data_IF_114670264952
#
_entry.id   IF_114670264952
#
_cell.length_a   1.000
_cell.length_b   1.000
_cell.length_c   1.000
_cell.angle_alpha   90.00
_cell.angle_beta   90.00
_cell.angle_gamma   90.00
#
_symmetry.space_group_name_H-M   'P 1'
#
loop_
_entity.id
_entity.type
_entity.pdbx_description
1 polymer ?
#
# COMPACT_ATOMS: atom_id res chain seq x y z
N UNK A 1 25.34 13.62 -4.13
CA UNK A 1 24.08 14.40 -3.83
C UNK A 1 22.77 13.62 -4.80
N UNK A 2 23.28 13.64 -6.49
CA UNK A 2 22.82 12.67 -7.32
C UNK A 2 22.03 10.94 -6.79
N UNK A 3 23.19 10.46 -7.00
CA UNK A 3 22.83 9.04 -6.43
C UNK A 3 22.10 8.74 -5.09
N UNK A 4 22.27 9.68 -4.14
CA UNK A 4 21.31 9.48 -3.01
C UNK A 4 19.63 10.00 -3.34
N UNK A 5 19.68 10.84 -4.21
CA UNK A 5 18.45 11.17 -5.03
C UNK A 5 17.38 10.07 -5.31
N UNK A 6 18.65 9.42 -6.57
CA UNK A 6 18.10 8.41 -7.68
C UNK A 6 17.68 7.05 -6.65
N UNK A 7 19.03 7.23 -5.20
CA UNK A 7 18.62 5.63 -4.52
C UNK A 7 17.48 5.83 -3.53
N UNK A 8 16.60 7.21 -3.52
CA UNK A 8 15.47 7.32 -2.66
C UNK A 8 14.67 6.95 -3.56
N UNK A 9 14.24 7.62 -4.90
CA UNK A 9 13.03 7.43 -5.18
C UNK A 9 13.07 6.37 -5.97
N UNK A 10 14.51 5.54 -6.68
CA UNK A 10 14.23 4.36 -7.14
C UNK A 10 13.76 2.88 -6.02
N UNK A 11 14.13 3.16 -4.65
CA UNK A 11 13.57 2.68 -3.43
C UNK A 11 12.51 3.23 -3.11
N UNK A 12 11.81 4.10 -3.12
CA UNK A 12 10.38 4.31 -3.09
C UNK A 12 9.55 3.81 -4.07
N UNK A 13 9.69 3.86 -5.40
CA UNK A 13 9.28 2.84 -6.52
C UNK A 13 9.27 1.39 -6.28
N UNK A 14 10.46 0.93 -6.30
CA UNK A 14 10.31 -0.94 -5.39
C UNK A 14 9.64 -0.61 -4.64
N UNK A 15 9.56 -0.30 -3.31
CA UNK A 15 8.45 -0.58 -2.26
C UNK A 15 7.02 -0.27 -2.52
N UNK A 16 7.04 0.72 -3.49
CA UNK A 16 5.34 0.80 -4.10
C UNK A 16 4.70 0.16 -4.62
N UNK A 17 5.64 -0.22 -5.78
CA UNK A 17 5.32 -1.31 -6.57
C UNK A 17 4.95 -2.63 -6.19
N UNK A 18 5.68 -3.31 -5.16
CA UNK A 18 5.85 -4.46 -4.62
C UNK A 18 4.67 -4.41 -3.77
N UNK A 19 4.66 -3.79 -2.83
CA UNK A 19 3.52 -3.90 -1.89
C UNK A 19 2.22 -2.93 -2.37
N UNK A 20 2.25 -2.41 -3.54
CA UNK A 20 0.64 -2.22 -4.38
C UNK A 20 0.56 -3.21 -4.78
N UNK A 21 1.07 -4.23 -5.54
CA UNK A 21 0.35 -5.17 -6.22
C UNK A 21 0.29 -6.51 -4.78
N UNK A 22 0.79 -6.67 -3.94
CA UNK A 22 0.23 -7.46 -2.86
C UNK A 22 -0.77 -7.03 -2.58
N UNK A 23 -1.10 -5.89 -2.54
CA UNK A 23 -2.43 -5.00 -1.59
C UNK A 23 -3.32 -5.48 -2.97
N UNK A 24 -2.97 -5.04 -3.94
CA UNK A 24 -4.13 -5.16 -5.12
C UNK A 24 -4.52 -7.08 -5.19
N UNK A 25 -3.72 -7.77 -4.78
CA UNK A 25 -4.19 -9.28 -4.81
C UNK A 25 -5.07 -9.25 -3.60
N UNK A 26 -4.45 -8.98 -2.46
CA UNK A 26 -5.66 -8.74 -1.37
C UNK A 26 -7.02 -8.39 -1.47
N UNK A 27 -6.75 -7.12 -1.92
CA UNK A 27 -7.98 -6.63 -2.40
C UNK A 27 -9.40 -7.62 -3.43
N UNK A 28 -8.08 -8.43 -4.82
CA UNK A 28 -8.85 -9.04 -5.06
C UNK A 28 -9.63 -10.30 -3.77
N UNK A 29 -8.49 -11.10 -3.42
CA UNK A 29 -9.11 -12.24 -2.62
C UNK A 29 -10.48 -11.76 -1.43
N UNK A 30 -10.08 -10.33 -0.90
CA UNK A 30 -11.39 -9.80 -0.30
C UNK A 30 -12.60 -9.53 -1.43
N UNK A 31 -12.53 -8.59 -2.54
CA UNK A 31 -13.81 -9.45 -3.45
C UNK A 31 -14.48 -10.24 -3.81
N UNK A 32 -13.17 -11.30 -3.71
CA UNK A 32 -14.04 -12.99 -4.22
C UNK A 32 -14.44 -13.38 -2.91
N UNK A 33 -14.03 -13.29 -2.11
CA UNK A 33 -14.36 -13.63 -0.37
C UNK A 33 -15.74 -12.95 -0.02
N UNK A 34 -16.18 -11.92 -0.35
CA UNK A 34 -17.22 -10.95 -0.39
C UNK A 34 -18.40 -11.68 -1.61
N UNK A 35 -18.44 -12.49 -2.71
CA UNK A 35 -19.02 -13.66 -3.46
C UNK A 35 -19.00 -12.28 -4.78
N UNK A 36 -18.15 -11.05 -4.88
CA UNK A 36 -18.40 -9.95 -5.84
C UNK A 36 -17.56 -10.64 -6.82
N UNK A 37 -17.89 -10.20 -8.30
CA UNK A 37 -17.28 -10.28 -9.22
C UNK A 37 -16.06 -9.44 -9.62
N UNK A 38 -14.88 -10.38 -9.44
CA UNK A 38 -13.88 -9.67 -8.87
C UNK A 38 -13.04 -8.78 -10.30
N UNK A 39 -14.10 -7.97 -10.78
CA UNK A 39 -14.03 -6.92 -12.28
C UNK A 39 -13.03 -5.72 -11.88
N UNK A 40 -11.50 -6.13 -11.81
CA UNK A 40 -10.88 -5.23 -11.10
C UNK A 40 -10.24 -4.16 -12.43
N UNK A 41 -10.49 -3.24 -13.06
CA UNK A 41 -9.87 -2.82 -14.23
C UNK A 41 -8.17 -2.42 -14.06
N UNK A 42 -7.49 -2.51 -15.09
CA UNK A 42 -6.25 -2.39 -15.37
C UNK A 42 -5.97 -0.94 -15.00
N UNK A 43 -6.51 0.30 -15.54
CA UNK A 43 -6.40 1.44 -14.78
C UNK A 43 -6.05 1.75 -13.56
N UNK A 44 -7.23 1.02 -12.64
CA UNK A 44 -7.68 1.20 -11.32
C UNK A 44 -6.26 0.41 -10.85
N UNK A 45 -6.26 -0.96 -11.27
CA UNK A 45 -4.76 -1.34 -10.96
C UNK A 45 -3.06 -0.59 -10.78
N UNK A 46 -3.56 0.24 -11.90
CA UNK A 46 -1.96 0.66 -12.01
C UNK A 46 -2.23 2.44 -11.38
N UNK A 47 -3.57 3.04 -11.54
CA UNK A 47 -3.65 3.58 -10.06
C UNK A 47 -3.51 3.73 -8.60
N UNK A 48 -3.56 3.07 -8.10
CA UNK A 48 -3.27 1.81 -6.70
C UNK A 48 -1.73 2.13 -6.55
N UNK A 49 -0.99 1.19 -7.77
CA UNK A 49 0.50 1.61 -7.49
C UNK A 49 1.27 2.45 -7.72
N UNK A 50 0.59 3.26 -8.62
CA UNK A 50 1.28 5.15 -8.99
C UNK A 50 0.93 5.65 -7.44
N UNK A 51 -0.29 5.56 -6.56
CA UNK A 51 -0.39 5.96 -5.26
C UNK A 51 0.34 5.40 -4.11
N UNK A 52 1.12 4.62 -4.56
CA UNK A 52 1.66 3.77 -3.29
C UNK A 52 3.18 4.36 -3.52
N UNK A 53 3.60 4.65 -4.54
CA UNK A 53 4.72 5.21 -4.85
C UNK A 53 5.22 6.79 -4.70
N UNK A 54 4.10 7.19 -5.09
CA UNK A 54 3.59 8.98 -4.97
C UNK A 54 3.82 9.08 -3.39
N UNK A 55 2.99 8.23 -2.63
CA UNK A 55 2.80 8.71 -1.27
C UNK A 55 4.10 8.45 -0.60
N UNK A 56 5.09 7.59 -0.98
CA UNK A 56 6.48 7.33 -0.31
C UNK A 56 7.61 8.16 -0.44
N UNK A 57 7.62 8.45 -1.78
CA UNK A 57 8.63 9.57 -2.11
C UNK A 57 9.53 10.51 -1.30
N UNK A 58 7.84 11.75 -0.69
CA UNK A 58 8.90 12.84 -0.07
C UNK A 58 9.43 12.12 1.46
N UNK A 59 8.77 10.93 1.81
CA UNK A 59 9.48 10.22 2.69
C UNK A 59 10.84 9.76 2.62
N UNK A 60 11.02 9.02 1.29
CA UNK A 60 12.63 8.52 0.83
C UNK A 60 13.59 8.78 0.42
N UNK A 61 13.16 10.25 -0.27
CA UNK A 61 13.88 11.52 -0.71
C UNK A 61 14.19 12.07 0.60
N UNK A 62 13.75 12.39 1.90
CA UNK A 62 14.38 13.11 3.42
C UNK A 62 15.53 11.79 3.68
N UNK A 63 14.87 10.69 4.18
CA UNK A 63 15.76 9.80 4.51
C UNK A 63 16.79 9.78 3.71
N UNK A 64 17.01 9.23 2.32
CA UNK A 64 18.45 9.53 1.45
C UNK A 64 18.80 10.66 1.78
N UNK A 65 18.63 11.95 1.93
CA UNK A 65 19.55 12.93 2.11
C UNK A 65 20.05 13.45 3.34
N UNK A 66 18.76 12.60 4.45
CA UNK A 66 19.09 12.96 5.66
C UNK A 66 20.05 12.15 6.83
N UNK A 67 19.94 11.09 6.03
CA UNK A 67 20.61 9.46 7.36
C UNK A 67 19.66 9.56 7.86
N UNK A 68 18.31 9.15 7.47
CA UNK A 68 17.27 8.29 8.61
C UNK A 68 16.75 9.30 9.58
N UNK A 69 16.83 10.98 9.37
CA UNK A 69 16.42 11.62 10.79
C UNK A 69 15.19 11.47 11.13
N UNK A 70 14.71 11.65 9.87
CA UNK A 70 13.36 12.09 9.28
C UNK A 70 12.68 10.58 8.71
N UNK A 71 12.86 9.54 9.12
CA UNK A 71 12.25 8.56 8.68
C UNK A 71 10.47 8.37 8.89
N UNK A 72 10.20 8.98 10.42
CA UNK A 72 8.67 9.11 10.45
C UNK A 72 8.06 9.64 9.03
N UNK A 73 8.23 10.47 8.40
CA UNK A 73 7.46 11.02 7.27
C UNK A 73 7.42 9.67 6.43
N UNK A 74 7.79 8.78 6.30
CA UNK A 74 6.91 7.45 5.61
C UNK A 74 6.30 6.87 6.23
N UNK A 75 5.89 7.03 7.17
CA UNK A 75 4.75 7.08 7.80
C UNK A 75 3.49 8.02 7.96
N UNK A 76 4.12 9.28 7.47
CA UNK A 76 2.62 9.88 7.34
C UNK A 76 2.10 9.58 6.09
N UNK A 77 3.20 8.88 4.67
CA UNK A 77 2.31 8.64 3.08
C UNK A 77 2.28 7.34 3.76
N UNK A 78 2.27 6.25 4.53
CA UNK A 78 1.74 5.16 4.99
C UNK A 78 0.03 5.60 5.35
N UNK A 79 0.19 6.21 6.15
CA UNK A 79 -0.84 6.52 7.29
C UNK A 79 -1.79 7.41 5.78
N UNK A 80 -1.36 8.54 4.74
CA UNK A 80 -2.40 8.98 3.62
C UNK A 80 -2.93 7.30 2.59
N UNK A 81 -2.08 6.72 3.07
CA UNK A 81 -2.75 5.65 1.73
C UNK A 81 -3.84 4.38 2.77
N UNK A 82 -4.10 4.90 4.25
CA UNK A 82 -5.31 4.40 4.66
C UNK A 82 -6.55 5.18 4.43
N UNK A 83 -6.09 6.04 4.00
CA UNK A 83 -7.65 7.29 3.67
C UNK A 83 -8.62 6.75 2.19
N UNK A 84 -8.08 6.35 0.93
CA UNK A 84 -8.43 5.57 -0.03
C UNK A 84 -8.48 4.07 0.04
N UNK A 85 -7.75 3.11 1.15
CA UNK A 85 -7.86 2.03 1.33
C UNK A 85 -9.19 1.92 2.29
N UNK A 86 -9.37 2.93 3.29
CA UNK A 86 -11.04 3.25 3.50
C UNK A 86 -12.24 2.89 2.96
N UNK A 87 -11.84 4.42 1.82
CA UNK A 87 -12.61 4.52 0.95
C UNK A 87 -12.99 3.25 -0.06
N UNK A 88 -12.00 2.48 -0.71
CA UNK A 88 -12.38 1.18 -1.30
C UNK A 88 -13.60 0.18 -0.30
N UNK A 89 -12.73 -0.11 1.08
CA UNK A 89 -13.28 -0.89 2.30
C UNK A 89 -14.78 -0.71 2.34
N UNK A 90 -15.13 0.57 2.24
CA UNK A 90 -16.35 1.25 2.80
C UNK A 90 -17.40 0.74 1.07
N UNK A 91 -16.93 1.42 0.02
CA UNK A 91 -17.39 0.75 -1.18
C UNK A 91 -17.85 -0.85 -1.19
N UNK A 92 -16.83 -1.36 -1.34
CA UNK A 92 -17.18 -2.46 -1.10
C UNK A 92 -17.90 -3.77 0.29
N UNK A 93 -17.67 -3.27 1.35
CA UNK A 93 -18.83 -3.40 2.76
C UNK A 93 -19.91 -2.74 2.41
N UNK A 94 -20.73 -1.92 1.81
CA UNK A 94 -21.78 -1.50 1.52
C UNK A 94 -22.71 -2.12 0.64
N UNK A 95 -22.15 -3.44 0.38
CA UNK A 95 -22.92 -4.13 -1.28
C UNK A 95 -22.70 -6.14 -0.15
N UNK A 96 -22.25 -5.64 1.05
CA UNK A 96 -22.29 -7.08 1.84
C UNK A 96 -23.64 -7.29 2.13
N UNK A 97 -24.37 -7.84 1.62
CA UNK A 97 -25.98 -8.53 1.87
C UNK A 97 -25.64 -9.80 3.17
N UNK A 98 -26.51 -10.61 3.20
CA UNK A 98 -26.62 -11.87 4.23
C UNK A 98 -25.37 -12.79 3.99
N UNK A 99 -24.36 -12.64 4.36
CA UNK A 99 -22.93 -13.01 4.42
C UNK A 99 -23.00 -14.69 5.61
N UNK A 100 -22.16 -15.27 5.14
CA UNK A 100 -22.32 -16.05 5.87
C UNK A 100 -21.19 -15.81 7.11
N UNK A 101 -20.80 -16.33 8.22
CA UNK A 101 -19.69 -15.84 9.12
C UNK A 101 -18.22 -16.42 8.64
N UNK A 102 -18.20 -17.47 7.81
CA UNK A 102 -17.48 -17.79 7.05
C UNK A 102 -16.88 -16.85 6.16
N UNK A 103 -17.39 -16.38 5.01
CA UNK A 103 -17.53 -15.07 4.63
C UNK A 103 -17.01 -14.15 5.21
N UNK A 104 -17.40 -13.96 5.91
CA UNK A 104 -17.18 -12.41 7.10
C UNK A 104 -15.91 -12.67 7.76
N UNK A 105 -15.44 -13.22 8.64
CA UNK A 105 -14.28 -13.99 9.10
C UNK A 105 -13.06 -13.52 7.76
N UNK A 106 -13.53 -13.88 6.64
CA UNK A 106 -12.39 -14.16 5.20
C UNK A 106 -12.24 -12.32 4.83
N UNK A 107 -13.20 -11.88 4.54
CA UNK A 107 -12.84 -10.48 4.10
C UNK A 107 -12.91 -9.53 5.39
N UNK A 108 -13.03 -9.63 6.60
CA UNK A 108 -12.02 -9.17 7.94
C UNK A 108 -10.74 -9.40 8.19
N UNK A 109 -10.36 -10.85 7.60
CA UNK A 109 -8.56 -11.23 7.90
C UNK A 109 -8.27 -10.95 6.49
N UNK A 110 -8.67 -10.42 5.36
CA UNK A 110 -8.21 -10.21 3.88
C UNK A 110 -8.11 -8.79 4.03
N UNK A 111 -8.97 -7.81 4.82
CA UNK A 111 -9.47 -6.34 5.01
C UNK A 111 -7.57 -6.08 5.97
N UNK A 112 -7.68 -6.96 6.90
CA UNK A 112 -6.93 -6.43 7.80
C UNK A 112 -5.34 -6.80 7.19
N UNK A 113 -4.95 -7.78 6.24
CA UNK A 113 -4.20 -8.34 5.71
C UNK A 113 -3.44 -6.86 4.92
N UNK A 114 -4.47 -5.92 4.64
CA UNK A 114 -4.20 -4.87 3.68
C UNK A 114 -3.61 -3.57 4.33
N UNK A 115 -4.18 -4.09 5.48
CA UNK A 115 -3.92 -2.56 6.45
C UNK A 115 -2.39 -3.35 7.48
N UNK A 116 -1.89 -4.27 7.43
CA UNK A 116 -0.59 -4.97 7.24
C UNK A 116 0.29 -4.61 6.65
N UNK A 117 -0.44 -4.97 5.44
CA UNK A 117 0.88 -4.32 4.20
C UNK A 117 1.51 -2.64 4.03
N UNK A 118 0.25 -2.30 4.31
CA UNK A 118 0.13 -0.26 4.40
C UNK A 118 1.43 -0.10 5.47
N UNK A 119 1.62 -0.88 6.80
CA UNK A 119 2.25 -0.69 7.72
C UNK A 119 3.55 -1.41 7.59
N UNK A 120 3.68 -2.13 6.40
CA UNK A 120 4.92 -2.65 6.17
C UNK A 120 5.70 -2.15 5.19
N UNK A 121 4.76 -1.80 4.63
CA UNK A 121 5.47 -0.29 3.11
C UNK A 121 6.37 0.59 3.88
N UNK A 122 6.36 1.22 4.62
CA UNK A 122 7.45 2.22 5.11
C UNK A 122 8.60 1.87 5.74
N UNK A 123 8.85 0.40 6.27
CA UNK A 123 9.31 -0.49 7.28
C UNK A 123 10.49 -0.64 5.80
N UNK A 124 9.97 -1.18 4.61
CA UNK A 124 10.47 -2.09 3.66
C UNK A 124 11.19 -0.63 2.85
N UNK A 125 10.45 0.48 2.71
CA UNK A 125 10.94 1.57 2.01
C UNK A 125 12.17 2.22 2.74
N UNK A 126 12.12 2.40 3.99
CA UNK A 126 13.17 2.66 4.87
C UNK A 126 14.18 1.57 4.75
N UNK A 127 13.73 0.47 4.66
CA UNK A 127 15.54 -0.76 4.37
C UNK A 127 16.46 -0.69 3.18
N UNK A 128 15.10 -0.49 1.94
CA UNK A 128 15.40 -0.42 0.71
C UNK A 128 16.41 0.79 0.61
N UNK A 129 16.40 2.10 0.87
CA UNK A 129 16.98 3.20 1.15
C UNK A 129 18.34 3.47 1.69
N UNK A 130 17.92 2.56 3.36
CA UNK A 130 19.38 2.44 3.80
C UNK A 130 20.33 1.37 2.98
N UNK A 131 20.13 0.23 2.14
CA UNK A 131 21.06 -0.65 1.72
C UNK A 131 21.14 0.40 0.09
N UNK A 132 21.04 1.20 -0.01
CA UNK A 132 21.13 1.84 -1.41
C UNK A 132 21.91 3.19 -1.44
N UNK A 133 21.79 4.06 0.32
CA UNK A 133 22.85 5.12 0.29
C UNK A 133 24.38 4.72 0.96
#
# INVERSE_FOLDING_TARGET
MTRRLVAGVGSAVVAGVLVGIVSRLLMRVTTLAAGGSAGFSWSGSAGIVVLYVAAMIPGALLVATTGGRRSWLLASGAAFLCLPAIGVASEEIGYLGDLSVVRLLAVGLSGAAVFATLALLPVLTLRLVRRST
#
